data_IF_719667489426
#
_entry.id   IF_719667489426
#
_cell.length_a   1.000
_cell.length_b   1.000
_cell.length_c   1.000
_cell.angle_alpha   90.00
_cell.angle_beta   90.00
_cell.angle_gamma   90.00
#
_symmetry.space_group_name_H-M   'P 1'
#
loop_
_entity.id
_entity.type
_entity.pdbx_description
1 polymer ?
#
# COMPACT_ATOMS: atom_id res chain seq x y z
N UNK A 1 14.01 -34.12 0.73
CA UNK A 1 14.29 -34.08 -1.19
C UNK A 1 14.60 -32.33 -0.61
N UNK A 2 15.61 -31.60 -1.54
CA UNK A 2 15.37 -29.78 -1.55
C UNK A 2 14.31 -29.54 -2.57
N UNK A 3 13.71 -28.83 -1.95
CA UNK A 3 12.88 -27.91 -2.41
C UNK A 3 12.20 -27.73 -3.88
N UNK A 4 13.56 -27.64 -4.67
CA UNK A 4 14.30 -27.41 -5.78
C UNK A 4 13.82 -28.76 -6.62
N UNK A 5 13.99 -29.78 -6.43
CA UNK A 5 14.22 -31.02 -7.17
C UNK A 5 12.82 -31.75 -7.16
N UNK A 6 11.29 -31.07 -6.13
CA UNK A 6 10.35 -31.99 -5.76
C UNK A 6 9.25 -32.03 -7.66
N UNK A 7 9.18 -33.12 -7.71
CA UNK A 7 8.33 -33.53 -9.18
C UNK A 7 6.92 -32.21 -9.75
N UNK A 8 6.49 -31.99 -8.78
CA UNK A 8 5.66 -30.50 -8.64
C UNK A 8 5.93 -29.06 -8.95
N UNK A 9 7.18 -29.24 -9.15
CA UNK A 9 7.74 -27.99 -9.22
C UNK A 9 7.83 -27.40 -10.66
N UNK A 10 6.84 -25.98 -10.47
CA UNK A 10 6.81 -25.07 -11.70
C UNK A 10 8.69 -24.82 -12.36
N UNK A 11 8.59 -24.72 -13.20
CA UNK A 11 9.65 -24.52 -14.28
C UNK A 11 9.27 -23.52 -15.15
N UNK A 12 10.35 -21.98 -15.45
CA UNK A 12 10.32 -21.43 -16.65
C UNK A 12 11.26 -21.37 -17.01
N UNK A 13 12.07 -21.05 -18.23
CA UNK A 13 13.45 -20.49 -19.01
C UNK A 13 13.37 -19.32 -19.01
N UNK A 14 14.15 -19.11 -18.26
CA UNK A 14 14.96 -17.77 -18.05
C UNK A 14 16.07 -16.94 -18.71
N UNK A 15 15.90 -16.36 -19.74
CA UNK A 15 17.21 -15.93 -20.58
C UNK A 15 18.23 -15.57 -19.77
N UNK A 16 19.79 -15.67 -20.13
CA UNK A 16 20.79 -15.38 -19.65
C UNK A 16 21.26 -14.26 -19.45
N UNK A 17 20.77 -13.23 -20.38
CA UNK A 17 20.49 -11.67 -20.10
C UNK A 17 20.05 -11.28 -19.19
N UNK A 18 19.27 -11.97 -18.45
CA UNK A 18 18.21 -11.28 -17.70
C UNK A 18 18.95 -10.98 -16.30
N UNK A 19 19.79 -10.40 -15.64
CA UNK A 19 20.80 -10.19 -14.23
C UNK A 19 20.06 -9.38 -13.43
N UNK A 20 18.76 -8.76 -14.40
CA UNK A 20 17.71 -8.03 -13.36
C UNK A 20 16.85 -9.23 -12.19
N UNK A 21 16.72 -9.77 -12.94
CA UNK A 21 15.95 -11.05 -12.43
C UNK A 21 16.69 -12.04 -11.26
N UNK A 22 15.92 -12.48 -9.81
CA UNK A 22 16.63 -13.30 -9.24
C UNK A 22 15.96 -14.46 -8.86
N UNK A 23 14.84 -14.38 -9.38
CA UNK A 23 14.36 -15.94 -8.81
C UNK A 23 14.66 -17.19 -9.85
N UNK A 24 14.78 -18.41 -9.12
CA UNK A 24 15.53 -19.42 -9.69
C UNK A 24 14.45 -19.67 -10.55
N UNK A 25 14.82 -21.08 -11.26
CA UNK A 25 14.26 -21.19 -12.78
C UNK A 25 13.16 -22.08 -12.26
N UNK A 26 13.15 -22.95 -11.13
CA UNK A 26 12.87 -23.97 -10.72
C UNK A 26 11.76 -23.41 -9.28
N UNK A 27 10.87 -23.51 -9.23
CA UNK A 27 9.45 -22.53 -7.88
C UNK A 27 8.78 -23.77 -7.54
N UNK A 28 8.97 -24.42 -6.54
CA UNK A 28 7.90 -24.99 -5.98
C UNK A 28 6.23 -24.14 -5.57
N UNK A 29 6.47 -23.09 -4.97
CA UNK A 29 5.65 -22.33 -4.43
C UNK A 29 5.94 -20.94 -4.98
N UNK A 30 4.66 -19.66 -5.16
CA UNK A 30 5.14 -18.34 -5.63
C UNK A 30 4.15 -17.83 -4.70
N UNK A 31 5.22 -16.77 -3.81
CA UNK A 31 4.63 -16.16 -2.66
C UNK A 31 4.81 -14.96 -2.92
N UNK A 32 3.17 -13.82 -2.85
CA UNK A 32 2.91 -12.65 -2.76
C UNK A 32 2.80 -12.05 -1.51
N UNK A 33 3.38 -10.83 -1.42
CA UNK A 33 3.44 -10.10 -0.27
C UNK A 33 1.85 -9.10 -0.82
N UNK A 34 1.37 -8.97 0.46
CA UNK A 34 0.03 -7.88 0.60
C UNK A 34 0.46 -6.61 -0.65
N UNK A 35 -0.11 -6.32 -1.62
CA UNK A 35 -0.14 -5.06 -1.89
C UNK A 35 -0.59 -4.04 -1.70
N UNK A 36 -1.89 -3.92 -0.82
CA UNK A 36 -2.20 -3.26 0.30
C UNK A 36 -1.45 -2.66 1.22
N UNK A 37 -1.25 -3.63 1.91
CA UNK A 37 -0.32 -3.54 3.27
C UNK A 37 0.88 -2.56 2.91
N UNK A 38 1.27 -3.15 1.64
CA UNK A 38 3.08 -2.49 1.07
C UNK A 38 2.15 -0.99 0.75
N UNK A 39 1.79 -0.58 0.33
CA UNK A 39 1.12 0.65 0.08
C UNK A 39 0.52 1.59 1.62
N UNK A 40 -0.22 1.06 2.44
CA UNK A 40 -0.80 1.33 3.50
C UNK A 40 0.45 1.32 4.41
N UNK A 41 1.68 0.78 4.69
CA UNK A 41 3.11 1.06 5.11
C UNK A 41 4.20 2.05 4.68
N UNK A 42 3.68 2.19 3.16
CA UNK A 42 4.32 3.33 2.46
C UNK A 42 3.93 4.67 2.98
N UNK A 43 2.83 5.20 3.06
CA UNK A 43 1.46 6.24 3.59
C UNK A 43 2.14 6.44 4.59
N UNK A 44 2.17 5.34 5.74
CA UNK A 44 2.20 5.55 7.19
C UNK A 44 3.83 5.87 7.80
N UNK A 45 4.65 5.16 6.92
CA UNK A 45 6.37 6.14 6.88
C UNK A 45 6.10 7.19 6.47
N UNK A 46 5.36 8.16 5.25
CA UNK A 46 5.41 9.17 4.90
C UNK A 46 4.96 10.19 6.33
N UNK A 47 4.13 9.52 6.43
CA UNK A 47 3.28 10.40 7.66
C UNK A 47 3.68 10.28 9.33
N UNK A 48 4.93 9.61 9.36
CA UNK A 48 5.25 9.35 10.58
C UNK A 48 6.34 10.86 10.81
N UNK A 49 6.36 11.16 12.33
CA UNK A 49 7.51 12.23 12.66
C UNK A 49 8.41 12.05 12.87
N UNK A 50 8.62 10.41 12.50
CA UNK A 50 9.72 9.58 12.90
C UNK A 50 10.57 9.14 11.93
N UNK A 51 9.77 9.59 10.46
CA UNK A 51 10.72 9.16 9.62
C UNK A 51 11.61 9.91 8.83
N UNK A 52 12.46 9.29 8.11
CA UNK A 52 13.60 10.98 7.78
C UNK A 52 13.46 10.25 6.00
N UNK A 53 12.50 10.69 5.59
CA UNK A 53 12.96 9.91 4.29
C UNK A 53 13.61 11.37 3.19
N UNK A 54 14.41 10.71 2.34
CA UNK A 54 15.30 11.45 1.10
C UNK A 54 15.38 11.14 0.01
N UNK A 55 15.66 11.71 -1.18
CA UNK A 55 16.34 10.99 -2.53
C UNK A 55 17.19 12.53 -3.05
N UNK A 56 17.71 12.27 -3.40
CA UNK A 56 18.81 13.25 -4.03
C UNK A 56 18.90 14.16 -2.95
N UNK A 57 18.84 15.08 -3.58
CA UNK A 57 18.80 16.70 -2.68
C UNK A 57 17.78 17.28 -2.09
N UNK A 58 16.70 16.23 -2.20
CA UNK A 58 15.18 16.57 -1.62
C UNK A 58 14.83 15.73 -0.07
N UNK A 59 14.30 16.23 0.62
CA UNK A 59 13.44 15.26 1.93
C UNK A 59 12.22 14.84 1.17
N UNK A 60 11.55 14.12 1.15
CA UNK A 60 9.92 13.62 1.56
C UNK A 60 9.58 14.14 2.62
N UNK A 61 8.66 14.89 2.72
CA UNK A 61 8.09 16.07 3.94
C UNK A 61 6.42 16.12 3.68
N UNK A 62 5.69 15.53 4.88
CA UNK A 62 4.51 15.91 5.01
C UNK A 62 4.15 17.56 4.49
N UNK A 63 4.73 17.95 5.25
CA UNK A 63 4.51 19.37 4.84
C UNK A 63 4.57 20.00 3.17
N UNK A 64 4.82 19.10 2.61
CA UNK A 64 4.79 19.73 1.42
C UNK A 64 3.65 19.41 0.48
N UNK A 65 2.48 18.04 1.39
CA UNK A 65 1.44 18.11 1.27
C UNK A 65 0.52 18.82 2.04
N UNK A 66 0.55 19.52 3.07
CA UNK A 66 0.06 20.01 3.88
C UNK A 66 -0.05 21.67 3.10
N UNK A 67 1.07 22.10 2.23
CA UNK A 67 1.58 23.40 1.53
C UNK A 67 -0.11 23.07 0.46
N UNK A 68 0.25 22.32 -0.60
CA UNK A 68 -0.49 21.58 -1.34
C UNK A 68 -2.60 21.87 -0.96
N UNK A 69 -2.40 21.37 0.26
CA UNK A 69 -3.33 21.40 0.88
C UNK A 69 -4.04 22.71 1.20
N UNK A 70 -3.15 23.80 1.47
CA UNK A 70 -3.27 24.86 1.97
C UNK A 70 -3.60 25.99 0.73
N UNK A 71 -2.71 25.71 -0.31
CA UNK A 71 -2.74 26.56 -1.25
C UNK A 71 -3.07 26.82 -2.72
N UNK A 72 -3.46 25.05 -2.83
CA UNK A 72 -4.33 24.78 -3.97
C UNK A 72 -5.81 24.75 -3.76
N UNK A 73 -6.55 24.92 -4.79
CA UNK A 73 -8.06 24.63 -4.60
C UNK A 73 -8.22 23.17 -4.50
N UNK A 74 -9.10 22.24 -3.78
CA UNK A 74 -9.46 20.72 -3.35
C UNK A 74 -9.81 20.27 -4.88
N UNK A 75 -10.47 21.02 -5.54
CA UNK A 75 -11.40 20.84 -6.92
C UNK A 75 -10.03 20.37 -7.69
N UNK A 76 -9.22 20.65 -7.70
CA UNK A 76 -8.22 20.30 -8.65
C UNK A 76 -7.36 18.87 -7.96
N UNK A 77 -6.81 18.63 -6.58
CA UNK A 77 -6.46 17.86 -6.08
C UNK A 77 -7.17 16.80 -5.06
N UNK A 78 -8.69 17.15 -5.34
CA UNK A 78 -9.22 16.38 -4.13
C UNK A 78 -8.83 16.05 -2.85
N UNK A 79 -7.90 16.30 -2.48
CA UNK A 79 -7.72 15.89 -0.83
C UNK A 79 -8.18 17.01 0.17
N UNK A 80 -8.53 16.16 1.24
CA UNK A 80 -8.82 16.61 2.58
C UNK A 80 -7.56 16.51 3.65
N UNK A 81 -7.81 17.64 4.83
CA UNK A 81 -7.01 17.41 6.16
C UNK A 81 -6.94 16.22 6.40
N UNK A 82 -8.00 15.20 6.62
CA UNK A 82 -8.38 14.08 7.26
C UNK A 82 -7.08 12.88 6.11
N UNK A 83 -7.07 13.12 4.91
CA UNK A 83 -6.70 12.44 3.84
C UNK A 83 -5.01 12.07 4.57
N UNK A 84 -4.54 13.03 5.14
CA UNK A 84 -3.07 13.26 5.90
C UNK A 84 -2.71 12.80 6.88
N UNK A 85 -3.64 12.47 7.58
CA UNK A 85 -3.75 12.54 9.36
C UNK A 85 -3.25 10.93 9.33
N UNK A 86 -2.25 11.15 10.55
CA UNK A 86 -1.85 9.38 10.73
C UNK A 86 -2.42 8.38 12.03
N UNK A 87 -3.43 9.14 12.45
CA UNK A 87 -4.48 8.18 13.45
C UNK A 87 -4.77 6.84 13.06
N UNK A 88 -5.35 7.27 11.78
CA UNK A 88 -6.35 5.96 10.48
C UNK A 88 -5.05 5.40 9.95
N UNK A 89 -3.91 4.19 10.44
CA UNK A 89 -3.05 3.57 9.84
C UNK A 89 -3.35 2.57 8.57
N UNK A 90 -4.47 2.29 8.57
CA UNK A 90 -5.45 0.76 8.34
C UNK A 90 -6.15 1.76 6.92
N UNK A 91 -5.93 3.20 6.75
CA UNK A 91 -6.58 3.88 5.82
C UNK A 91 -5.98 3.60 4.06
N UNK A 92 -6.41 2.75 3.22
CA UNK A 92 -5.90 2.22 1.94
C UNK A 92 -6.78 3.45 1.44
N UNK A 93 -8.00 3.94 1.47
CA UNK A 93 -8.82 4.70 0.51
C UNK A 93 -7.82 6.20 0.51
N UNK A 94 -7.45 6.71 1.75
CA UNK A 94 -6.46 7.81 1.87
C UNK A 94 -5.01 7.49 0.89
N UNK A 95 -4.25 6.28 1.14
CA UNK A 95 -2.95 6.04 0.45
C UNK A 95 -3.73 5.65 -0.85
N UNK A 96 -4.82 5.66 -1.65
CA UNK A 96 -5.32 5.63 -2.87
C UNK A 96 -5.33 7.39 -3.05
N UNK A 97 -5.57 8.46 -2.67
CA UNK A 97 -5.77 9.54 -2.85
C UNK A 97 -4.98 10.36 -2.88
N UNK A 98 -4.01 10.12 -1.91
CA UNK A 98 -2.80 10.83 -1.98
C UNK A 98 -1.87 10.68 -3.03
N UNK A 99 -1.75 9.55 -3.54
CA UNK A 99 -1.20 9.07 -4.12
C UNK A 99 -1.69 9.03 -6.15
N UNK A 100 -2.94 9.73 -5.84
CA UNK A 100 -3.44 9.93 -7.23
C UNK A 100 -2.54 11.23 -8.33
N UNK A 101 -2.95 10.63 -9.61
CA UNK A 101 -2.38 11.61 -11.12
C UNK A 101 -2.61 12.79 -10.74
N UNK A 102 -4.01 13.74 -9.67
CA UNK A 102 -4.14 14.71 -9.33
C UNK A 102 -3.72 15.41 -8.64
N UNK A 103 -3.20 14.78 -7.56
CA UNK A 103 -2.17 15.00 -6.65
C UNK A 103 -0.79 14.87 -6.94
N UNK A 104 -0.39 13.90 -8.40
CA UNK A 104 0.90 14.57 -8.61
C UNK A 104 1.21 15.40 -9.80
N UNK A 105 -0.02 15.96 -10.34
CA UNK A 105 -0.31 17.13 -11.24
C UNK A 105 0.27 18.44 -10.65
N UNK A 106 -1.22 18.12 -9.19
CA UNK A 106 -0.83 19.57 -8.86
C UNK A 106 0.83 19.78 -7.94
N UNK A 107 1.07 18.60 -7.38
CA UNK A 107 2.32 18.95 -7.20
C UNK A 107 3.94 19.59 -7.82
N UNK A 108 3.18 19.68 -9.24
CA UNK A 108 4.15 19.99 -10.33
C UNK A 108 4.44 21.40 -9.99
N UNK A 109 3.49 22.45 -9.45
CA UNK A 109 3.73 23.93 -9.09
C UNK A 109 4.34 24.12 -7.85
N UNK A 110 4.34 23.18 -6.31
CA UNK A 110 5.32 23.25 -5.54
C UNK A 110 6.61 23.08 -5.91
N UNK A 111 7.24 24.21 -5.63
CA UNK A 111 8.51 24.16 -5.46
C UNK A 111 9.17 23.41 -4.60
N UNK A 112 10.64 22.55 -4.88
CA UNK A 112 11.09 21.29 -4.24
C UNK A 112 10.14 19.74 -3.82
N UNK A 113 9.33 19.81 -4.71
CA UNK A 113 8.27 18.87 -4.36
C UNK A 113 8.66 17.45 -5.40
N UNK A 114 9.84 17.25 -6.10
CA UNK A 114 10.03 16.18 -7.05
C UNK A 114 10.15 14.67 -6.16
N UNK A 115 10.98 14.68 -5.18
CA UNK A 115 11.09 13.72 -4.22
C UNK A 115 9.99 13.56 -3.71
N UNK A 116 8.76 14.22 -3.39
CA UNK A 116 7.35 13.80 -3.14
C UNK A 116 6.86 13.47 -4.28
N UNK A 117 6.46 13.63 -5.33
CA UNK A 117 6.05 12.66 -6.41
C UNK A 117 6.55 11.80 -6.68
N UNK A 118 7.93 11.57 -7.33
CA UNK A 118 8.61 10.17 -6.78
C UNK A 118 8.07 9.39 -6.11
N UNK A 119 7.67 9.48 -4.85
CA UNK A 119 7.52 8.98 -3.65
C UNK A 119 6.10 8.32 -3.85
N UNK A 120 5.34 9.25 -4.13
CA UNK A 120 4.05 8.96 -4.58
C UNK A 120 3.00 8.53 -5.71
N UNK A 121 4.28 8.37 -7.05
CA UNK A 121 4.44 7.47 -7.89
C UNK A 121 4.86 5.83 -7.94
N UNK A 122 5.58 6.21 -6.49
CA UNK A 122 5.88 4.76 -6.22
C UNK A 122 4.86 3.83 -5.74
N UNK A 123 4.11 4.88 -5.10
CA UNK A 123 2.80 3.96 -4.32
C UNK A 123 1.74 3.70 -5.30
N UNK A 124 1.70 4.94 -6.05
CA UNK A 124 0.72 4.80 -7.39
C UNK A 124 0.77 3.91 -8.44
N UNK A 125 2.32 3.49 -8.73
CA UNK A 125 2.79 2.02 -9.71
C UNK A 125 2.24 0.36 -8.61
N UNK A 126 2.66 0.83 -7.27
CA UNK A 126 2.41 -0.54 -6.53
C UNK A 126 0.75 -0.98 -6.82
N UNK A 127 -0.52 0.17 -6.75
CA UNK A 127 -1.58 0.13 -6.75
C UNK A 127 -1.54 -0.15 -7.96
N UNK A 128 -1.13 0.07 -9.57
CA UNK A 128 -1.50 0.21 -10.73
C UNK A 128 -1.17 -1.55 -11.10
N UNK A 129 0.12 -1.98 -10.63
CA UNK A 129 0.10 -2.99 -10.91
C UNK A 129 -0.35 -4.59 -9.81
N UNK A 130 -0.86 -4.17 -9.01
CA UNK A 130 -1.51 -5.18 -8.02
C UNK A 130 -2.64 -5.09 -7.77
N UNK A 131 -3.32 -3.73 -7.39
CA UNK A 131 -4.43 -4.01 -7.03
C UNK A 131 -5.75 -3.56 -8.20
N UNK A 132 -5.28 -2.35 -9.34
CA UNK A 132 -6.26 -2.14 -9.89
C UNK A 132 -6.57 -3.24 -10.90
N UNK A 133 -7.77 -3.18 -11.18
CA UNK A 133 -8.71 -4.68 -12.02
C UNK A 133 -8.31 -4.63 -13.70
N UNK A 134 -8.82 -3.20 -14.01
CA UNK A 134 -8.35 -2.59 -15.51
C UNK A 134 -6.62 -2.31 -15.83
N UNK A 135 -6.04 -2.95 -15.13
CA UNK A 135 -4.74 -2.28 -15.41
C UNK A 135 -4.27 -4.07 -16.56
N UNK A 136 -4.03 -3.73 -17.95
CA UNK A 136 -3.44 -4.68 -18.56
C UNK A 136 -2.14 -5.59 -18.21
N UNK A 137 -1.47 -6.68 -18.18
CA UNK A 137 -0.72 -7.20 -18.13
C UNK A 137 0.48 -6.47 -18.23
N UNK A 138 0.90 -6.12 -19.48
CA UNK A 138 2.09 -5.21 -20.04
C UNK A 138 2.41 -3.90 -18.97
N UNK A 139 1.35 -3.09 -18.61
CA UNK A 139 1.40 -2.17 -18.05
C UNK A 139 1.89 -2.42 -16.51
N UNK A 140 1.09 -3.62 -15.76
CA UNK A 140 1.30 -4.13 -14.76
C UNK A 140 3.19 -4.78 -14.62
N UNK A 141 3.54 -5.37 -15.08
CA UNK A 141 4.87 -5.34 -15.27
C UNK A 141 5.95 -4.19 -15.53
N UNK A 142 5.42 -3.18 -16.15
CA UNK A 142 6.00 -1.85 -16.40
C UNK A 142 5.76 -1.37 -14.70
N UNK A 143 4.48 -0.80 -14.40
CA UNK A 143 4.64 -0.31 -12.83
C UNK A 143 5.43 -1.38 -11.88
N UNK A 144 5.39 -2.55 -11.84
CA UNK A 144 5.96 -3.56 -10.63
C UNK A 144 7.50 -3.12 -11.19
N UNK A 145 8.09 -3.23 -12.34
CA UNK A 145 9.34 -3.02 -12.45
C UNK A 145 9.92 -1.64 -12.25
N UNK A 146 9.24 -0.42 -12.61
CA UNK A 146 9.22 0.51 -11.88
C UNK A 146 9.37 0.87 -10.95
N UNK A 147 8.55 0.63 -9.86
CA UNK A 147 8.74 0.08 -8.47
C UNK A 147 10.03 -0.10 -7.76
N UNK A 148 10.21 -1.68 -8.43
CA UNK A 148 11.61 -1.93 -7.90
C UNK A 148 12.49 -1.28 -8.56
N UNK A 149 13.10 -0.70 -9.92
CA UNK A 149 14.07 0.23 -10.03
C UNK A 149 14.52 1.27 -9.54
N UNK A 150 13.25 1.79 -8.99
CA UNK A 150 13.38 3.33 -8.28
C UNK A 150 13.63 3.16 -6.98
N UNK A 151 13.20 1.69 -6.06
CA UNK A 151 14.04 1.57 -4.87
C UNK A 151 15.22 0.88 -4.93
N UNK A 152 15.55 0.41 -5.97
CA UNK A 152 17.31 -0.20 -5.93
C UNK A 152 18.26 1.01 -6.39
N UNK A 153 17.84 1.97 -7.40
CA UNK A 153 18.84 3.27 -7.59
C UNK A 153 18.46 4.03 -6.34
N UNK A 154 17.51 4.18 -5.55
CA UNK A 154 17.43 5.05 -4.45
C UNK A 154 18.29 4.23 -3.37
N UNK A 155 18.04 3.31 -2.69
CA UNK A 155 18.96 2.32 -1.87
C UNK A 155 20.71 2.57 -2.76
N UNK A 156 20.64 1.92 -4.01
CA UNK A 156 22.05 2.30 -4.06
C UNK A 156 22.59 3.71 -4.29
N UNK A 157 22.14 4.29 -4.47
CA UNK A 157 22.64 5.71 -4.17
C UNK A 157 22.86 6.19 -2.68
N UNK A 158 21.97 5.87 -2.10
CA UNK A 158 22.20 6.33 -0.49
C UNK A 158 23.33 5.48 -0.33
N UNK A 159 23.72 4.28 -0.82
CA UNK A 159 24.73 3.56 0.25
C UNK A 159 25.91 3.55 -0.40
N UNK A 160 26.22 4.52 -1.33
CA UNK A 160 27.38 5.61 -2.35
C UNK A 160 27.32 6.11 -1.57
N UNK A 161 26.70 7.37 -1.56
CA UNK A 161 26.53 8.54 -0.98
C UNK A 161 27.19 8.65 0.56
N UNK A 162 26.80 7.05 1.45
CA UNK A 162 27.35 7.19 2.66
C UNK A 162 28.65 6.60 2.73
N UNK A 163 29.49 6.36 1.54
CA UNK A 163 30.71 6.02 1.29
C UNK A 163 31.83 7.28 1.62
N UNK A 164 31.21 8.41 1.06
CA UNK A 164 32.01 9.36 0.63
C UNK A 164 31.48 10.85 1.11
N UNK A 165 31.40 10.49 2.44
CA UNK A 165 30.96 11.92 3.52
C UNK A 165 29.43 12.23 3.44
N UNK A 166 28.10 11.36 4.59
CA UNK A 166 27.15 12.18 4.61
C UNK A 166 27.73 13.71 5.00
N UNK A 167 28.45 14.68 4.44
CA UNK A 167 28.15 16.27 4.60
C UNK A 167 27.25 16.71 5.29
N UNK A 168 27.42 17.35 6.08
CA UNK A 168 26.19 18.02 7.15
C UNK A 168 24.89 18.41 7.05
N UNK A 169 24.68 18.67 5.47
CA UNK A 169 23.57 19.25 4.75
C UNK A 169 22.26 18.41 5.17
N UNK A 170 22.22 16.98 5.56
CA UNK A 170 20.89 16.44 5.77
C UNK A 170 20.82 16.28 7.52
N UNK A 171 21.79 16.69 8.35
CA UNK A 171 22.00 16.58 9.69
C UNK A 171 21.45 17.45 10.12
N UNK A 172 21.73 18.75 9.85
CA UNK A 172 21.34 20.28 10.69
C UNK A 172 20.06 20.19 11.22
N UNK A 173 19.02 18.88 10.94
CA UNK A 173 17.40 18.86 11.90
C UNK A 173 16.87 18.03 12.78
N UNK A 174 18.27 17.25 13.28
CA UNK A 174 17.97 16.03 13.53
C UNK A 174 18.19 16.96 15.42
N UNK A 175 17.10 16.93 15.96
CA UNK A 175 17.71 18.05 17.37
C UNK A 175 18.41 17.24 17.95
N UNK A 176 19.02 18.84 18.73
CA UNK A 176 20.11 18.83 19.51
C UNK A 176 20.21 17.84 20.95
N UNK A 177 20.16 16.68 20.69
CA UNK A 177 20.69 15.80 22.24
C UNK A 177 20.98 14.38 21.95
N UNK A 178 21.78 14.46 21.42
CA UNK A 178 22.56 13.25 21.37
C UNK A 178 24.03 13.27 21.75
N UNK A 179 24.41 13.11 22.95
CA UNK A 179 26.05 12.98 23.09
C UNK A 179 26.52 11.65 22.31
N UNK A 180 28.00 11.89 21.83
CA UNK A 180 28.72 11.05 21.05
C UNK A 180 28.64 10.02 21.42
N UNK A 181 28.48 8.79 20.70
CA UNK A 181 28.88 7.74 21.09
C UNK A 181 28.33 6.79 19.51
N UNK A 182 29.22 6.48 18.10
CA UNK A 182 28.70 5.42 17.42
C UNK A 182 28.30 6.25 15.89
N UNK A 183 28.96 6.94 15.26
CA UNK A 183 28.58 7.33 13.89
C UNK A 183 28.35 6.23 12.86
N UNK A 184 26.98 5.55 13.34
CA UNK A 184 26.85 4.86 12.37
C UNK A 184 25.03 5.03 12.18
N UNK A 185 24.10 6.28 12.69
CA UNK A 185 23.09 6.37 13.12
C UNK A 185 22.42 6.97 11.37
N UNK A 186 21.92 6.28 10.48
CA UNK A 186 21.53 5.23 10.05
C UNK A 186 21.14 5.33 8.56
N UNK A 187 21.94 5.31 7.54
CA UNK A 187 21.69 5.40 6.29
C UNK A 187 19.88 4.84 5.99
N UNK A 188 19.50 3.91 7.05
CA UNK A 188 18.38 3.24 6.90
C UNK A 188 17.24 4.09 7.40
N UNK A 189 17.27 5.40 8.11
CA UNK A 189 16.21 6.15 8.37
C UNK A 189 15.39 7.19 6.90
N UNK A 190 16.72 7.14 6.02
CA UNK A 190 16.53 7.62 5.16
C UNK A 190 15.62 7.04 3.88
N UNK A 191 15.52 5.76 4.13
CA UNK A 191 14.89 4.70 3.32
C UNK A 191 13.77 3.97 3.66
N UNK A 192 12.78 3.56 3.08
CA UNK A 192 11.73 2.83 3.12
C UNK A 192 12.37 1.44 4.03
N UNK A 193 11.92 0.95 4.88
CA UNK A 193 12.29 -0.39 5.96
C UNK A 193 12.61 -1.68 4.77
N UNK A 194 13.41 -2.39 5.14
CA UNK A 194 14.11 -3.52 4.41
C UNK A 194 13.03 -4.24 4.08
N UNK A 195 11.80 -4.97 4.79
CA UNK A 195 10.84 -5.33 4.71
C UNK A 195 9.91 -5.30 3.54
N UNK A 196 9.98 -3.97 3.94
CA UNK A 196 9.14 -2.93 2.41
C UNK A 196 9.77 -3.18 0.98
N UNK A 197 11.03 -3.08 0.97
CA UNK A 197 11.76 -3.19 0.13
C UNK A 197 11.73 -4.18 -0.65
N UNK A 198 11.96 -5.32 0.16
CA UNK A 198 11.68 -7.28 -0.23
C UNK A 198 10.84 -7.21 -0.62
N UNK A 199 9.30 -6.32 -0.17
CA UNK A 199 8.32 -7.09 -0.38
C UNK A 199 7.97 -6.42 -1.90
N UNK A 200 8.24 -5.42 -2.21
CA UNK A 200 8.01 -4.91 -3.51
C UNK A 200 9.02 -5.60 -4.51
N UNK A 201 9.99 -6.07 -4.12
CA UNK A 201 11.06 -6.82 -4.74
C UNK A 201 10.43 -8.41 -5.42
N UNK A 202 9.72 -8.81 -4.32
CA UNK A 202 9.34 -10.00 -4.21
C UNK A 202 8.07 -10.34 -4.90
N UNK A 203 6.89 -9.00 -5.27
CA UNK A 203 6.17 -9.17 -5.92
C UNK A 203 6.65 -8.89 -7.38
N UNK A 204 7.16 -8.09 -7.81
CA UNK A 204 8.12 -7.84 -9.28
C UNK A 204 8.30 -9.45 -9.76
N UNK A 205 9.23 -9.75 -9.02
CA UNK A 205 9.93 -10.80 -9.55
C UNK A 205 8.83 -12.16 -9.89
N UNK A 206 7.96 -12.68 -8.29
CA UNK A 206 7.15 -13.47 -9.01
C UNK A 206 6.16 -13.35 -9.47
N UNK A 207 5.50 -11.71 -10.11
CA UNK A 207 4.47 -11.39 -11.36
C UNK A 207 5.59 -12.15 -11.89
N UNK A 208 6.50 -11.47 -12.82
CA UNK A 208 7.39 -12.03 -13.98
C UNK A 208 7.58 -13.13 -14.21
N UNK A 209 7.72 -14.13 -13.09
CA UNK A 209 7.57 -15.57 -13.29
C UNK A 209 6.44 -16.28 -13.65
N UNK A 210 5.47 -15.73 -13.03
CA UNK A 210 4.05 -16.44 -13.12
C UNK A 210 3.65 -15.91 -14.87
N UNK A 211 3.96 -14.45 -14.90
CA UNK A 211 3.57 -14.17 -16.44
C UNK A 211 4.67 -15.20 -17.12
N UNK A 212 5.78 -15.55 -17.40
CA UNK A 212 6.59 -16.48 -18.31
C UNK A 212 5.98 -18.04 -18.05
N UNK A 213 5.24 -18.39 -16.98
CA UNK A 213 4.03 -19.33 -16.87
C UNK A 213 3.30 -19.83 -17.75
N UNK A 214 2.64 -18.82 -18.05
CA UNK A 214 1.53 -18.03 -18.82
C UNK A 214 2.22 -17.79 -20.39
N UNK A 215 3.36 -17.56 -20.61
CA UNK A 215 3.70 -16.96 -21.83
C UNK A 215 4.37 -18.46 -22.37
N UNK A 216 4.93 -19.58 -21.22
CA UNK A 216 5.14 -20.53 -21.77
C UNK A 216 4.14 -22.00 -21.52
N UNK A 217 2.88 -21.58 -22.02
CA UNK A 217 1.85 -22.33 -21.69
C UNK A 217 1.36 -23.17 -20.86
N UNK A 218 2.27 -23.37 -19.62
CA UNK A 218 2.46 -23.73 -18.14
C UNK A 218 1.23 -23.42 -17.20
N UNK A 219 0.73 -22.43 -17.63
CA UNK A 219 -0.53 -21.95 -16.57
C UNK A 219 -1.60 -21.00 -17.82
N UNK A 220 -3.11 -21.06 -17.70
CA UNK A 220 -3.96 -20.74 -18.55
C UNK A 220 -3.70 -18.82 -17.80
N UNK A 221 -4.49 -18.13 -19.03
CA UNK A 221 -4.17 -16.55 -18.97
C UNK A 221 -4.90 -15.87 -17.38
N UNK A 222 -6.30 -16.78 -17.46
CA UNK A 222 -6.35 -16.32 -15.80
C UNK A 222 -5.80 -16.16 -14.84
N UNK A 223 -4.44 -17.17 -14.25
CA UNK A 223 -3.33 -17.06 -13.26
C UNK A 223 -2.73 -15.44 -13.15
N UNK A 224 -3.20 -14.63 -14.61
CA UNK A 224 -3.00 -13.13 -14.37
C UNK A 224 -3.95 -12.51 -13.94
N UNK A 225 -4.69 -12.94 -13.08
CA UNK A 225 -5.68 -11.88 -11.91
C UNK A 225 -5.00 -11.81 -10.96
N UNK A 226 -3.86 -10.76 -11.10
CA UNK A 226 -3.25 -10.62 -9.89
C UNK A 226 -3.86 -9.90 -8.89
N UNK A 227 -4.81 -8.83 -9.14
CA UNK A 227 -5.86 -8.21 -7.98
C UNK A 227 -6.30 -9.40 -7.24
N UNK A 228 -6.43 -10.34 -7.32
CA UNK A 228 -6.75 -11.52 -6.78
C UNK A 228 -5.75 -12.11 -5.58
N UNK A 229 -4.42 -11.79 -5.97
CA UNK A 229 -3.32 -12.21 -4.93
C UNK A 229 -2.85 -11.09 -3.68
N UNK A 230 -3.84 -10.93 -2.78
CA UNK A 230 -3.75 -10.22 -1.96
C UNK A 230 -4.60 -10.40 -0.45
N UNK A 231 -5.03 -10.10 0.46
CA UNK A 231 -5.32 -10.53 1.85
C UNK A 231 -7.11 -10.26 2.09
N UNK A 232 -6.96 -9.18 0.88
CA UNK A 232 -8.77 -8.54 0.44
C UNK A 232 -9.65 -9.36 0.89
N UNK A 233 -9.74 -10.27 0.08
CA UNK A 233 -10.77 -11.21 0.29
C UNK A 233 -10.93 -12.16 1.69
N UNK A 234 -10.03 -12.34 2.77
CA UNK A 234 -9.58 -12.85 3.93
C UNK A 234 -10.25 -11.49 4.49
N UNK A 235 -9.62 -10.55 4.70
CA UNK A 235 -10.41 -9.18 5.62
C UNK A 235 -12.25 -9.18 5.23
N UNK A 236 -12.38 -9.62 4.37
CA UNK A 236 -13.85 -9.40 3.56
C UNK A 236 -14.26 -10.32 4.63
N UNK A 237 -13.72 -11.63 4.76
CA UNK A 237 -14.34 -12.51 5.50
C UNK A 237 -14.88 -12.62 7.05
N UNK A 238 -13.27 -11.71 7.53
CA UNK A 238 -13.24 -11.37 9.03
C UNK A 238 -14.21 -10.71 9.01
N UNK A 239 -14.75 -9.01 8.32
CA UNK A 239 -15.68 -8.10 8.43
C UNK A 239 -17.36 -8.45 8.36
N UNK A 240 -17.11 -9.86 7.63
CA UNK A 240 -18.73 -10.33 7.54
C UNK A 240 -18.80 -10.86 8.63
N UNK A 241 -17.86 -11.62 9.39
CA UNK A 241 -17.99 -12.87 10.14
C UNK A 241 -18.27 -11.56 11.41
N UNK A 242 -17.58 -10.29 11.20
CA UNK A 242 -17.75 -9.51 13.04
C UNK A 242 -19.35 -8.67 12.94
N UNK A 243 -20.06 -9.11 11.46
CA UNK A 243 -20.94 -8.03 11.30
C UNK A 243 -22.06 -8.98 11.58
N UNK A 244 -21.73 -10.72 11.80
CA UNK A 244 -22.96 -11.62 11.57
C UNK A 244 -23.05 -11.43 13.30
N UNK A 245 -23.53 -10.45 13.88
CA UNK A 245 -24.34 -10.31 15.42
C UNK A 245 -25.93 -10.55 15.57
N UNK A 246 -26.34 -10.77 16.64
CA UNK A 246 -27.71 -10.98 16.69
C UNK A 246 -28.48 -9.58 16.63
N UNK A 247 -29.87 -9.69 16.30
CA UNK A 247 -30.12 -8.27 16.02
C UNK A 247 -30.29 -7.55 17.72
N UNK A 248 -29.81 -8.05 18.80
CA UNK A 248 -30.15 -7.25 20.19
C UNK A 248 -28.25 -7.26 20.05
N UNK A 249 -27.59 -7.93 19.67
CA UNK A 249 -26.25 -8.20 19.92
C UNK A 249 -24.90 -6.93 19.17
N UNK A 250 -23.92 -6.36 19.73
CA UNK A 250 -22.75 -5.34 19.21
C UNK A 250 -21.61 -6.49 19.37
N UNK A 251 -21.56 -7.40 19.93
CA UNK A 251 -20.72 -8.46 20.11
C UNK A 251 -19.52 -8.85 18.46
N UNK A 252 -18.81 -7.53 18.55
CA UNK A 252 -18.16 -7.60 17.37
C UNK A 252 -16.58 -8.57 17.94
N UNK A 253 -16.10 -8.92 19.02
CA UNK A 253 -15.28 -10.04 19.77
C UNK A 253 -15.62 -11.37 20.20
N UNK A 254 -15.20 -12.08 19.59
CA UNK A 254 -15.71 -13.56 19.78
C UNK A 254 -14.65 -14.69 19.69
N UNK A 255 -14.48 -15.70 20.27
CA UNK A 255 -13.99 -16.77 20.37
C UNK A 255 -13.35 -17.52 19.06
N UNK A 256 -12.29 -18.01 18.92
CA UNK A 256 -12.22 -18.83 17.76
C UNK A 256 -13.25 -20.16 17.41
N UNK A 257 -13.95 -20.56 18.43
CA UNK A 257 -15.32 -21.35 18.02
C UNK A 257 -16.39 -20.26 17.69
N UNK A 258 -16.68 -19.64 17.91
CA UNK A 258 -17.23 -18.70 17.47
C UNK A 258 -17.39 -18.15 16.36
N UNK A 259 -16.04 -17.80 15.46
CA UNK A 259 -15.68 -17.75 14.45
C UNK A 259 -15.76 -18.74 13.37
N UNK A 260 -15.53 -20.12 13.74
CA UNK A 260 -15.72 -21.38 12.77
C UNK A 260 -17.19 -21.17 12.68
N UNK A 261 -18.43 -21.36 13.63
CA UNK A 261 -19.58 -21.60 13.65
C UNK A 261 -20.25 -20.00 13.04
N UNK A 262 -19.21 -18.55 12.93
CA UNK A 262 -20.04 -18.16 11.82
C UNK A 262 -19.49 -18.30 10.56
N UNK A 263 -17.97 -18.76 10.05
CA UNK A 263 -17.66 -19.05 9.12
C UNK A 263 -18.45 -19.87 8.28
N UNK A 264 -19.22 -20.89 9.07
CA UNK A 264 -20.02 -21.95 8.62
C UNK A 264 -21.37 -21.24 7.68
N UNK A 265 -22.20 -20.52 9.12
CA UNK A 265 -23.04 -19.57 8.09
C UNK A 265 -22.90 -18.97 7.09
N UNK A 266 -21.79 -17.90 6.66
CA UNK A 266 -21.46 -17.67 6.05
C UNK A 266 -21.43 -18.17 4.68
N UNK A 267 -20.41 -19.41 4.70
CA UNK A 267 -20.07 -20.42 3.27
C UNK A 267 -21.26 -21.19 3.11
N UNK A 268 -22.88 -21.37 3.82
CA UNK A 268 -24.13 -21.56 3.89
C UNK A 268 -24.40 -20.62 2.94
N UNK A 269 -24.40 -19.11 3.33
CA UNK A 269 -25.15 -18.08 2.85
C UNK A 269 -24.65 -17.82 1.64
N UNK A 270 -23.60 -17.92 1.31
CA UNK A 270 -22.66 -17.63 0.08
C UNK A 270 -23.46 -19.07 -0.93
N UNK A 271 -23.53 -20.09 -0.38
CA UNK A 271 -23.89 -21.31 -1.54
C UNK A 271 -25.17 -21.10 -1.83
N UNK A 272 -26.36 -20.69 -0.97
CA UNK A 272 -27.56 -20.37 -1.60
C UNK A 272 -27.94 -18.83 -2.57
N UNK A 273 -26.44 -18.06 -1.71
CA UNK A 273 -26.86 -16.68 -3.14
C UNK A 273 -26.33 -17.18 -4.24
N UNK A 274 -25.40 -18.11 -4.45
CA UNK A 274 -24.34 -18.48 -5.76
C UNK A 274 -25.43 -19.24 -6.58
N UNK A 275 -26.52 -20.16 -5.56
CA UNK A 275 -27.48 -21.10 -6.51
C UNK A 275 -28.75 -20.04 -6.80
N UNK A 276 -28.51 -19.19 -5.94
CA UNK A 276 -30.26 -18.23 -6.60
C UNK A 276 -29.82 -17.23 -7.69
N UNK A 277 -28.54 -17.24 -7.54
CA UNK A 277 -27.86 -16.12 -8.79
C UNK A 277 -27.52 -17.15 -10.44
N UNK A 278 -27.04 -18.26 -10.19
CA UNK A 278 -27.47 -19.85 -11.64
C UNK A 278 -28.94 -19.87 -11.55
N UNK A 279 -29.82 -19.56 -10.98
CA UNK A 279 -31.26 -20.44 -10.86
C UNK A 279 -31.98 -18.99 -11.66
N UNK A 280 -31.73 -17.58 -11.43
CA UNK A 280 -32.21 -16.39 -12.01
C UNK A 280 -31.79 -16.68 -13.09
N UNK A 281 -30.88 -17.50 -13.94
CA UNK A 281 -30.87 -17.22 -15.13
C UNK A 281 -31.94 -18.34 -16.02
N UNK A 282 -32.22 -18.90 -14.87
CA UNK A 282 -33.13 -19.95 -16.05
C UNK A 282 -34.59 -19.98 -15.40
N UNK A 283 -35.60 -19.30 -16.72
CA UNK A 283 -36.66 -18.72 -16.37
C UNK A 283 -37.68 -19.63 -15.69
N UNK A 284 -37.93 -20.00 -14.91
CA UNK A 284 -39.06 -20.95 -14.14
C UNK A 284 -38.81 -21.92 -12.59
N UNK A 285 -37.62 -20.62 -11.94
CA UNK A 285 -37.93 -21.31 -10.47
C UNK A 285 -38.14 -20.56 -9.42
N UNK A 286 -38.81 -20.63 -8.43
CA UNK A 286 -38.97 -19.50 -7.72
C UNK A 286 -37.58 -19.12 -6.66
N UNK A 287 -37.59 -17.86 -7.62
CA UNK A 287 -36.04 -17.68 -7.00
C UNK A 287 -36.22 -16.59 -5.71
N UNK A 288 -35.22 -17.25 -4.86
CA UNK A 288 -34.95 -16.87 -3.37
C UNK A 288 -34.31 -14.68 -3.62
N UNK A 289 -35.42 -14.22 -3.62
CA UNK A 289 -34.95 -12.77 -3.88
C UNK A 289 -34.27 -12.55 -2.10
N UNK A 290 -32.96 -12.52 -1.59
CA UNK A 290 -32.40 -11.99 -0.81
C UNK A 290 -32.70 -10.13 -0.80
N UNK A 291 -33.17 -9.47 -0.01
CA UNK A 291 -32.94 -7.81 0.29
C UNK A 291 -31.70 -7.78 -0.30
N UNK A 292 -31.39 -7.31 -1.48
CA UNK A 292 -30.30 -6.40 -1.77
C UNK A 292 -30.61 -4.81 -0.79
N UNK A 293 -29.90 -3.76 -0.49
CA UNK A 293 -29.69 -2.73 -0.05
C UNK A 293 -29.56 -2.22 -1.75
N UNK A 294 -30.49 -1.07 -2.00
CA UNK A 294 -30.78 -0.91 -3.15
C UNK A 294 -29.19 0.05 -4.00
N UNK A 295 -28.10 0.18 -3.17
CA UNK A 295 -26.49 0.36 -3.43
C UNK A 295 -25.82 -0.24 -4.08
N UNK A 296 -26.15 -1.89 -3.70
CA UNK A 296 -25.42 -2.95 -4.35
C UNK A 296 -25.67 -3.02 -5.64
N UNK A 297 -26.43 -3.05 -5.92
CA UNK A 297 -27.38 -3.22 -7.29
C UNK A 297 -26.85 -2.67 -8.69
N UNK A 298 -26.46 -1.47 -8.44
CA UNK A 298 -25.33 -0.19 -8.82
C UNK A 298 -23.97 -1.19 -9.42
N UNK A 299 -23.38 -2.19 -8.57
CA UNK A 299 -21.87 -2.60 -9.01
C UNK A 299 -21.65 -3.85 -9.70
N UNK A 300 -22.52 -4.11 -10.14
CA UNK A 300 -22.58 -5.72 -10.36
C UNK A 300 -22.34 -6.03 -12.35
N UNK A 301 -22.66 -4.46 -12.43
CA UNK A 301 -22.81 -4.34 -13.96
C UNK A 301 -21.27 -3.90 -14.64
N UNK A 302 -20.13 -4.87 -14.44
CA UNK A 302 -18.92 -4.35 -14.65
C UNK A 302 -18.47 -5.88 -14.04
N UNK A 303 -18.85 -6.97 -14.85
CA UNK A 303 -17.54 -8.34 -15.52
C UNK A 303 -16.98 -8.05 -16.18
N UNK A 304 -15.83 -7.01 -15.42
CA UNK A 304 -14.51 -7.04 -16.94
C UNK A 304 -14.66 -8.11 -17.38
N UNK A 305 -14.75 -8.14 -18.88
CA UNK A 305 -14.47 -9.45 -20.03
C UNK A 305 -13.03 -9.17 -20.25
N UNK A 306 -12.34 -10.23 -19.76
CA UNK A 306 -10.77 -9.91 -20.08
C UNK A 306 -10.85 -10.31 -21.49
N UNK A 307 -10.98 -9.36 -22.10
CA UNK A 307 -10.79 -9.34 -23.84
C UNK A 307 -9.22 -9.41 -24.09
N UNK A 308 -8.64 -9.85 -24.75
CA UNK A 308 -7.78 -9.76 -25.64
C UNK A 308 -6.34 -10.49 -25.01
N UNK A 309 -6.43 -11.91 -25.62
CA UNK A 309 -4.70 -12.58 -25.92
C UNK A 309 -3.65 -12.00 -25.45
N UNK A 310 -3.10 -12.61 -24.54
CA UNK A 310 -1.80 -12.17 -24.28
C UNK A 310 -0.64 -12.87 -24.70
N UNK A 311 -0.37 -12.39 -26.23
CA UNK A 311 0.37 -12.52 -26.93
C UNK A 311 1.61 -11.65 -26.22
N UNK A 312 2.30 -11.75 -25.13
CA UNK A 312 3.53 -11.46 -24.70
C UNK A 312 4.60 -12.39 -25.18
N UNK A 313 5.99 -12.02 -25.36
CA UNK A 313 6.84 -13.05 -25.51
C UNK A 313 7.98 -12.66 -24.62
N UNK A 314 8.65 -13.31 -24.61
CA UNK A 314 10.27 -13.09 -23.53
C UNK A 314 11.08 -11.75 -23.62
N UNK A 315 10.48 -11.39 -24.81
CA UNK A 315 11.12 -9.92 -25.35
C UNK A 315 10.99 -8.62 -25.27
N UNK A 316 9.45 -8.64 -24.99
CA UNK A 316 8.30 -7.99 -24.81
C UNK A 316 8.46 -7.67 -23.45
N UNK A 317 8.50 -8.59 -22.37
CA UNK A 317 8.79 -8.69 -20.87
C UNK A 317 10.11 -7.87 -21.15
N UNK A 318 11.55 -8.21 -21.66
CA UNK A 318 12.38 -7.56 -21.98
C UNK A 318 12.46 -6.15 -21.92
N UNK A 319 11.82 -5.75 -22.78
CA UNK A 319 11.42 -4.12 -23.77
C UNK A 319 10.75 -3.42 -22.45
N UNK A 320 9.51 -3.95 -21.31
CA UNK A 320 8.91 -3.45 -21.00
C UNK A 320 9.87 -3.30 -19.76
N UNK A 321 10.61 -3.98 -19.16
CA UNK A 321 11.77 -4.09 -18.01
C UNK A 321 12.71 -2.91 -18.03
N UNK A 322 13.24 -2.81 -19.37
CA UNK A 322 14.22 -2.17 -19.98
C UNK A 322 13.26 -0.49 -19.76
N UNK A 323 12.20 -0.02 -20.77
CA UNK A 323 11.89 0.57 -20.43
C UNK A 323 11.66 1.57 -18.84
N UNK A 324 10.87 0.53 -17.86
CA UNK A 324 10.75 1.13 -17.03
C UNK A 324 12.24 1.62 -16.40
N UNK A 325 13.16 0.51 -16.28
CA UNK A 325 14.72 0.93 -16.21
C UNK A 325 14.77 2.35 -16.60
N UNK A 326 15.05 3.05 -17.55
CA UNK A 326 15.02 3.76 -18.71
C UNK A 326 14.16 5.19 -17.75
N UNK A 327 13.49 4.97 -17.62
CA UNK A 327 12.27 6.20 -17.17
C UNK A 327 12.39 6.26 -15.89
N UNK A 328 12.78 5.11 -14.97
CA UNK A 328 13.37 5.39 -13.66
C UNK A 328 14.30 6.44 -13.57
N UNK A 329 15.65 6.10 -14.50
CA UNK A 329 16.62 6.69 -15.06
C UNK A 329 16.53 7.83 -14.60
N UNK A 330 15.87 8.60 -15.72
CA UNK A 330 15.67 9.82 -16.11
C UNK A 330 15.16 10.76 -15.11
N UNK A 331 13.90 9.72 -14.12
CA UNK A 331 13.48 10.76 -13.55
C UNK A 331 14.30 11.27 -12.23
N UNK A 332 15.22 10.09 -11.84
CA UNK A 332 16.17 10.09 -10.26
C UNK A 332 17.14 11.52 -11.10
N UNK A 333 17.76 11.38 -12.13
CA UNK A 333 18.29 12.47 -13.00
C UNK A 333 17.95 13.92 -12.54
N UNK A 334 16.53 13.78 -12.74
CA UNK A 334 16.01 15.56 -12.28
C UNK A 334 16.52 16.11 -10.49
N UNK A 335 17.04 14.69 -9.72
CA UNK A 335 17.13 14.50 -8.52
C UNK A 335 18.55 14.66 -7.95
N UNK A 336 19.21 14.87 -9.38
CA UNK A 336 21.33 15.00 -9.22
C UNK A 336 21.61 13.13 -8.48
N UNK A 337 20.81 12.36 -9.10
CA UNK A 337 20.77 10.71 -8.40
C UNK A 337 21.97 10.27 -9.24
N UNK A 338 21.58 10.50 -10.59
CA UNK A 338 22.70 9.47 -11.62
C UNK A 338 23.72 9.95 -11.54
N UNK A 339 24.63 11.04 -11.12
CA UNK A 339 26.15 11.69 -11.10
C UNK A 339 26.60 10.54 -10.15
N UNK A 340 26.03 10.39 -8.65
CA UNK A 340 26.91 8.99 -7.84
C UNK A 340 26.68 7.91 -8.61
N UNK A 341 25.76 7.80 -9.46
CA UNK A 341 25.58 6.14 -9.83
C UNK A 341 26.44 6.20 -10.54
N UNK A 342 26.61 7.26 -11.48
CA UNK A 342 27.54 7.22 -13.03
C UNK A 342 29.14 7.04 -11.99
N UNK A 343 29.14 7.89 -11.55
CA UNK A 343 30.41 8.21 -10.65
C UNK A 343 31.13 6.49 -10.40
N UNK A 344 30.44 5.82 -9.37
CA UNK A 344 30.44 4.29 -9.11
C UNK A 344 30.39 3.60 -10.04
N UNK A 345 30.11 3.31 -11.15
CA UNK A 345 29.68 2.65 -12.51
C UNK A 345 28.17 1.63 -11.68
N UNK A 346 27.45 2.26 -11.22
CA UNK A 346 25.87 1.57 -11.31
C UNK A 346 24.71 2.09 -11.97
N UNK A 347 25.27 2.70 -13.40
CA UNK A 347 24.32 3.56 -14.16
C UNK A 347 23.74 2.05 -15.37
N UNK A 348 24.14 1.62 -15.46
CA UNK A 348 23.40 0.20 -15.71
C UNK A 348 22.39 -0.99 -15.43
N UNK A 349 21.71 -1.69 -16.37
CA UNK A 349 20.61 -1.91 -15.75
C UNK A 349 21.19 -3.46 -14.69
N UNK A 350 22.79 -3.71 -16.01
CA UNK A 350 23.65 -5.14 -15.18
C UNK A 350 24.30 -5.09 -13.88
N UNK A 351 24.89 -3.41 -13.90
CA UNK A 351 25.81 -3.25 -12.74
C UNK A 351 24.68 -3.13 -11.74
N UNK A 352 23.99 -2.26 -11.78
CA UNK A 352 22.89 -1.69 -10.57
C UNK A 352 22.25 -3.00 -9.96
N UNK A 353 21.71 -3.97 -10.97
CA UNK A 353 21.47 -5.62 -10.60
C UNK A 353 22.71 -6.40 -10.12
N UNK A 354 24.22 -6.59 -10.71
CA UNK A 354 24.92 -6.97 -9.80
C UNK A 354 25.12 -6.67 -8.20
N UNK A 355 25.09 -4.66 -8.36
CA UNK A 355 25.81 -4.02 -7.29
C UNK A 355 24.40 -4.54 -6.21
N UNK A 356 23.06 -5.02 -6.18
CA UNK A 356 21.93 -4.76 -5.17
C UNK A 356 22.04 -6.48 -4.84
N UNK A 357 22.25 -7.40 -5.81
CA UNK A 357 22.43 -8.54 -5.70
C UNK A 357 23.49 -9.10 -4.31
N UNK A 358 24.49 -8.65 -4.35
CA UNK A 358 26.03 -8.47 -3.53
C UNK A 358 25.59 -7.83 -2.35
N UNK A 359 24.92 -6.54 -2.32
CA UNK A 359 24.54 -6.04 -0.85
C UNK A 359 22.98 -6.86 -0.55
N UNK A 360 22.33 -7.73 -1.06
CA UNK A 360 21.47 -8.48 -0.30
C UNK A 360 21.88 -10.12 0.03
N UNK A 361 22.96 -10.40 -0.36
CA UNK A 361 23.75 -11.64 0.16
C UNK A 361 24.69 -11.30 0.94
N UNK A 362 24.73 -9.97 0.94
CA UNK A 362 26.06 -9.67 2.48
C UNK A 362 25.11 -9.40 3.54
N UNK A 363 24.00 -8.50 3.84
CA UNK A 363 22.74 -9.21 4.55
C UNK A 363 22.63 -10.09 4.99
N UNK A 364 22.16 -11.09 4.25
CA UNK A 364 22.02 -12.57 4.62
C UNK A 364 23.23 -13.48 5.85
N UNK A 365 24.22 -13.23 5.36
CA UNK A 365 25.45 -13.85 5.62
C UNK A 365 25.31 -13.01 7.13
N UNK A 366 25.38 -11.47 7.41
CA UNK A 366 24.85 -11.59 9.04
C UNK A 366 24.02 -11.52 10.12
N UNK A 367 22.96 -12.99 9.33
CA UNK A 367 21.93 -12.98 10.43
C UNK A 367 22.46 -13.84 11.16
N UNK A 368 22.73 -14.23 12.27
CA UNK A 368 23.51 -15.03 13.23
C UNK A 368 21.65 -15.18 14.33
N UNK A 369 21.06 -16.41 13.90
CA UNK A 369 20.37 -17.00 14.36
C UNK A 369 20.23 -17.65 15.81
N UNK A 370 21.03 -17.00 16.37
CA UNK A 370 21.45 -17.02 18.08
C UNK A 370 21.23 -15.80 18.75
N UNK A 371 20.45 -15.08 18.45
CA UNK A 371 19.85 -13.94 19.23
C UNK A 371 17.98 -13.23 18.94
N UNK A 372 17.51 -13.50 20.13
CA UNK A 372 16.48 -13.04 19.71
C UNK A 372 16.25 -11.53 19.38
N UNK A 373 16.00 -11.53 18.20
CA UNK A 373 15.82 -10.09 17.58
C UNK A 373 15.28 -9.12 18.72
N UNK A 374 14.77 -8.79 19.51
CA UNK A 374 14.45 -7.87 20.26
C UNK A 374 14.40 -6.77 19.34
N UNK A 375 12.98 -7.18 18.19
CA UNK A 375 11.74 -6.55 17.60
C UNK A 375 11.90 -5.64 17.53
N UNK A 376 12.29 -4.56 16.83
CA UNK A 376 12.28 -2.93 16.99
C UNK A 376 10.71 -2.72 17.63
N UNK A 377 10.59 -1.71 18.68
CA UNK A 377 9.87 -1.60 19.33
C UNK A 377 8.58 -1.23 18.47
N UNK A 378 7.74 -1.56 17.70
CA UNK A 378 6.54 -1.72 17.27
C UNK A 378 5.64 -1.32 18.62
N UNK A 379 5.75 -0.32 19.16
CA UNK A 379 5.16 0.74 19.86
C UNK A 379 3.51 0.34 19.38
N UNK A 380 2.89 -0.88 19.49
CA UNK A 380 1.08 -0.45 19.78
C UNK A 380 0.52 0.30 21.26
N UNK A 381 1.48 1.72 21.11
CA UNK A 381 0.99 2.40 22.30
C UNK A 381 -0.20 3.00 21.92
N UNK A 382 -1.31 2.73 22.07
CA UNK A 382 -2.66 3.32 21.57
C UNK A 382 -2.06 4.99 22.32
N UNK A 383 -1.70 5.90 21.48
CA UNK A 383 -1.01 7.39 22.43
C UNK A 383 -2.75 7.56 22.68
N UNK A 384 -3.32 7.94 23.96
CA UNK A 384 -4.55 8.34 24.22
C UNK A 384 -4.40 10.02 23.87
N UNK A 385 -4.87 10.36 23.22
CA UNK A 385 -4.14 12.20 23.30
C UNK A 385 -5.44 12.38 23.90
N UNK A 386 -5.11 12.43 25.27
CA UNK A 386 -6.07 13.34 26.41
C UNK A 386 -5.76 14.89 26.51
N UNK A 387 -7.04 14.88 26.03
CA UNK A 387 -7.02 16.64 25.51
C UNK A 387 -7.53 17.22 26.62
N UNK A 388 -6.84 17.55 28.16
CA UNK A 388 -7.56 18.07 28.92
C UNK A 388 -7.54 19.79 28.34
N UNK A 389 -8.49 20.38 28.10
CA UNK A 389 -9.59 21.35 28.17
C UNK A 389 -8.96 22.37 29.33
N UNK A 390 -7.83 22.88 29.88
CA UNK A 390 -7.46 23.48 30.67
C UNK A 390 -7.99 25.14 30.37
N UNK A 391 -9.20 25.63 30.69
CA UNK A 391 -9.97 26.86 30.31
C UNK A 391 -8.98 27.01 31.57
N UNK A 392 -8.62 28.27 31.06
CA UNK A 392 -8.22 29.65 32.02
C UNK A 392 -9.31 30.11 32.41
N UNK A 393 -9.55 30.02 33.78
CA UNK A 393 -10.39 31.01 33.99
C UNK A 393 -9.29 32.08 35.08
N UNK A 394 -8.93 33.31 34.80
CA UNK A 394 -9.14 34.38 35.85
C UNK A 394 -10.05 35.85 35.40
N UNK A 395 -10.26 36.44 35.92
CA UNK A 395 -11.39 37.73 35.85
C UNK A 395 -12.53 37.89 36.34
N UNK A 396 -12.58 38.43 37.95
CA UNK A 396 -13.69 38.80 38.43
C UNK A 396 -14.30 39.99 38.17
N UNK A 397 -15.90 40.33 37.65
CA UNK A 397 -16.23 41.18 38.79
C UNK A 397 -17.60 41.09 37.89
N UNK A 398 -18.67 40.88 38.97
CA UNK A 398 -20.02 41.42 39.39
C UNK A 398 -20.34 42.12 38.06
N UNK A 399 -21.76 41.86 37.22
CA UNK A 399 -22.91 41.74 37.78
C UNK A 399 -24.52 41.65 37.38
N UNK A 400 -25.23 41.51 38.60
CA UNK A 400 -26.65 40.82 38.04
C UNK A 400 -27.28 41.66 36.44
N UNK A 401 -28.40 40.88 36.07
CA UNK A 401 -29.60 41.01 36.18
C UNK A 401 -30.72 39.81 35.24
N UNK A 402 -32.09 40.27 36.11
CA UNK A 402 -32.86 38.78 35.70
C UNK A 402 -33.56 39.06 34.11
N UNK A 403 -33.73 37.73 34.02
CA UNK A 403 -34.96 37.39 34.10
C UNK A 403 -35.71 36.00 33.76
N UNK A 404 -36.73 35.16 34.16
CA UNK A 404 -37.30 34.28 34.05
C UNK A 404 -38.27 34.52 32.98
N UNK A 405 -38.70 32.76 32.39
CA UNK A 405 -40.02 32.57 32.20
C UNK A 405 -39.81 31.16 31.33
N UNK A 406 -40.23 29.78 32.16
CA UNK A 406 -41.51 29.41 32.63
C UNK A 406 -41.96 28.14 31.52
N UNK A 407 -42.21 26.59 32.12
CA UNK A 407 -42.95 25.86 31.38
C UNK A 407 -44.29 26.13 31.04
N UNK A 408 -45.10 25.51 30.15
CA UNK A 408 -46.50 24.78 30.20
C UNK A 408 -46.21 23.47 29.02
N UNK A 409 -46.63 22.35 29.74
CA UNK A 409 -47.24 21.36 29.38
C UNK A 409 -49.15 21.46 29.28
N UNK A 410 -50.17 21.67 28.49
CA UNK A 410 -51.62 21.55 29.08
C UNK A 410 -52.28 20.02 28.09
N UNK A 411 -52.39 19.01 28.66
CA UNK A 411 -53.83 18.43 27.95
C UNK A 411 -54.53 18.94 28.14
N UNK A 412 -55.28 18.36 27.39
CA UNK A 412 -56.98 18.85 27.02
C UNK A 412 -57.63 17.07 26.71
N UNK A 413 -58.42 16.66 27.59
CA UNK A 413 -59.15 15.88 27.40
C UNK A 413 -60.75 16.31 26.29
N UNK A 414 -61.23 15.16 25.48
CA UNK A 414 -62.81 15.93 25.03
C UNK A 414 -63.48 14.84 24.17
N UNK A 415 -63.79 14.22 25.10
CA UNK A 415 -64.60 13.16 24.23
C UNK A 415 -66.05 13.59 23.37
N UNK A 416 -66.40 13.21 22.48
CA UNK A 416 -67.72 13.13 22.14
C UNK A 416 -68.03 12.06 20.45
N UNK A 417 -68.66 10.89 20.72
CA UNK A 417 -69.39 10.51 19.23
C UNK A 417 -70.56 11.34 19.13
N UNK A 418 -71.20 10.78 17.82
CA UNK A 418 -71.66 9.95 17.63
C UNK A 418 -72.09 10.03 15.83
N UNK A 419 -72.29 8.53 15.32
CA UNK A 419 -72.69 8.78 13.93
C UNK A 419 -72.01 7.44 13.63
#
# INVERSE_FOLDING_TARGET
MPLTDHANAFEVSIPANWTWFFLRQRQLILCFQDPTHICTKLRNHLLSSKATLGIGKQRISLDILSKLIANTNKLIHGLVKSDVYPRDRQNFASCEKISSDDVQLALEVIPDSQAMRLYLKLIRSIITAYIDKATSINNRLYHAWFSVFLCRMWWAWLLVKAKYDFDETFVCYSNNNASSQGQTKSIRQFFITNILFQSIEINAHQLTYLTLLVVEEKLPIEALQIFLFNSQTCESTFRSTRAMSGAFSSIVNFSVMQFLNRAQKLSILHAIKSESEVNSSVVNSASLVFPKYRKESSKLTSSATVSTTCLLTKNDIQRIVSSAFHDVFELLSTLDVDNALKENNIHTLKNLSSFILNEMNAMTNTIDDSTPEDTESDSESDAIFDYHDSINEEGNETDNDYDSTIYELNDVTGDIFPG
#
